data_IF_287960307752
#
_entry.id   IF_287960307752
#
_cell.length_a   1.000
_cell.length_b   1.000
_cell.length_c   1.000
_cell.angle_alpha   90.00
_cell.angle_beta   90.00
_cell.angle_gamma   90.00
#
_symmetry.space_group_name_H-M   'P 1'
#
loop_
_entity.id
_entity.type
_entity.pdbx_description
1 polymer ?
#
# COMPACT_ATOMS: atom_id res chain seq x y z
N UNK A 1 -11.43 -45.34 -31.50
CA UNK A 1 -10.97 -44.26 -30.58
C UNK A 1 -9.44 -43.93 -30.65
N UNK A 2 -9.52 -42.86 -30.95
CA UNK A 2 -8.41 -41.77 -31.39
C UNK A 2 -7.51 -41.80 -29.87
N UNK A 3 -6.54 -42.24 -29.59
CA UNK A 3 -5.55 -42.09 -28.30
C UNK A 3 -5.27 -40.27 -28.44
N UNK A 4 -6.06 -39.62 -27.71
CA UNK A 4 -5.08 -38.07 -27.42
C UNK A 4 -3.65 -38.53 -27.17
N UNK A 5 -2.90 -37.98 -28.08
CA UNK A 5 -1.46 -38.10 -27.33
C UNK A 5 -1.27 -36.86 -26.13
N UNK A 6 -1.17 -36.97 -24.98
CA UNK A 6 -1.13 -36.01 -24.23
C UNK A 6 -0.10 -35.37 -24.76
N UNK A 7 0.23 -34.49 -25.22
CA UNK A 7 1.23 -33.00 -25.39
C UNK A 7 1.96 -33.11 -24.26
N UNK A 8 3.54 -33.86 -23.62
CA UNK A 8 3.75 -33.59 -22.44
C UNK A 8 4.06 -31.62 -22.37
N UNK A 9 3.30 -31.27 -21.01
CA UNK A 9 3.56 -29.98 -20.72
C UNK A 9 4.99 -29.20 -21.14
N UNK A 10 4.77 -28.63 -22.18
CA UNK A 10 6.08 -28.20 -22.99
C UNK A 10 6.67 -27.04 -21.72
N UNK A 11 7.97 -27.10 -21.80
CA UNK A 11 8.86 -26.26 -21.64
C UNK A 11 8.70 -26.26 -19.32
N UNK A 12 9.46 -26.82 -18.58
CA UNK A 12 9.66 -26.82 -17.97
C UNK A 12 10.74 -25.53 -17.78
N UNK A 13 10.75 -24.73 -16.80
CA UNK A 13 11.57 -23.75 -16.59
C UNK A 13 13.07 -24.26 -16.66
N UNK A 14 14.24 -23.86 -17.07
CA UNK A 14 15.63 -24.37 -16.56
C UNK A 14 15.56 -23.72 -15.70
N UNK A 15 16.50 -24.24 -14.33
CA UNK A 15 16.59 -24.71 -12.97
C UNK A 15 17.32 -22.81 -13.04
N UNK A 16 18.03 -22.51 -13.79
CA UNK A 16 18.86 -21.17 -14.06
C UNK A 16 17.80 -19.92 -14.55
N UNK A 17 16.34 -20.52 -14.56
CA UNK A 17 15.43 -19.19 -15.58
C UNK A 17 14.67 -19.00 -14.11
N UNK A 18 14.39 -20.08 -12.95
CA UNK A 18 13.74 -19.54 -11.67
C UNK A 18 14.86 -18.80 -11.02
N UNK A 19 13.96 -17.99 -9.89
CA UNK A 19 14.41 -16.70 -9.39
C UNK A 19 15.15 -17.24 -8.33
N UNK A 20 16.11 -17.18 -8.23
CA UNK A 20 16.69 -17.59 -6.28
C UNK A 20 16.82 -16.50 -5.65
N UNK A 21 17.03 -15.27 -5.90
CA UNK A 21 17.35 -14.00 -4.87
C UNK A 21 15.66 -13.50 -4.90
N UNK A 22 15.52 -12.80 -4.21
CA UNK A 22 13.73 -11.76 -3.76
C UNK A 22 14.00 -10.91 -5.32
N UNK A 23 15.06 -10.06 -4.94
CA UNK A 23 15.07 -9.51 -6.57
C UNK A 23 14.70 -10.51 -7.94
N UNK A 24 15.27 -11.44 -8.38
CA UNK A 24 15.20 -11.84 -9.28
C UNK A 24 13.18 -12.51 -9.44
N UNK A 25 13.25 -12.43 -7.76
CA UNK A 25 11.53 -12.88 -8.16
C UNK A 25 10.97 -12.04 -8.29
N UNK A 26 10.92 -10.84 -7.77
CA UNK A 26 10.28 -9.85 -8.29
C UNK A 26 10.19 -9.07 -9.75
N UNK A 27 11.55 -9.29 -10.45
CA UNK A 27 12.04 -9.71 -12.23
C UNK A 27 10.65 -10.26 -12.44
N UNK A 28 11.27 -11.81 -11.99
CA UNK A 28 9.94 -12.78 -12.81
C UNK A 28 8.67 -12.58 -12.55
N UNK A 29 7.93 -11.73 -11.54
CA UNK A 29 6.69 -11.98 -11.01
C UNK A 29 6.08 -10.52 -12.17
N UNK A 30 7.10 -9.90 -12.41
CA UNK A 30 6.55 -8.54 -12.78
C UNK A 30 6.59 -9.34 -14.52
N UNK A 31 7.20 -9.98 -15.10
CA UNK A 31 7.30 -10.52 -16.17
C UNK A 31 5.97 -10.99 -16.74
N UNK A 32 6.22 -12.36 -15.74
CA UNK A 32 5.33 -13.51 -16.12
C UNK A 32 3.77 -13.01 -15.56
N UNK A 33 3.95 -12.46 -14.37
CA UNK A 33 2.45 -11.56 -13.96
C UNK A 33 1.79 -10.58 -13.93
N UNK A 34 2.45 -9.69 -15.27
CA UNK A 34 1.81 -8.66 -15.20
C UNK A 34 0.49 -8.49 -15.34
N UNK A 35 -0.20 -9.51 -15.96
CA UNK A 35 -1.84 -9.37 -15.80
C UNK A 35 -2.38 -9.44 -14.81
N UNK A 36 -2.18 -10.24 -13.63
CA UNK A 36 -2.68 -10.44 -12.55
C UNK A 36 -2.13 -8.99 -11.53
N UNK A 37 -1.06 -8.38 -12.06
CA UNK A 37 -0.78 -6.90 -10.99
C UNK A 37 -1.85 -6.02 -11.79
N UNK A 38 -1.78 -5.85 -12.98
CA UNK A 38 -2.59 -5.03 -13.63
C UNK A 38 -3.94 -5.19 -13.33
N UNK A 39 -4.76 -6.64 -13.09
CA UNK A 39 -5.95 -6.71 -12.50
C UNK A 39 -6.31 -6.33 -11.26
N UNK A 40 -5.46 -6.30 -10.30
CA UNK A 40 -4.97 -5.80 -8.69
C UNK A 40 -5.07 -4.83 -8.18
N UNK A 41 -4.42 -3.63 -9.80
CA UNK A 41 -4.27 -2.18 -9.69
C UNK A 41 -5.55 -1.37 -10.12
N UNK A 42 -6.69 -2.61 -11.08
CA UNK A 42 -7.80 -1.99 -11.01
C UNK A 42 -9.14 -2.07 -10.44
N UNK A 43 -8.53 -3.14 -9.04
CA UNK A 43 -9.58 -3.41 -7.83
C UNK A 43 -9.20 -2.59 -7.16
N UNK A 44 -7.65 -2.04 -6.70
CA UNK A 44 -7.41 -1.02 -6.34
C UNK A 44 -7.93 0.24 -6.56
N UNK A 45 -7.81 0.72 -7.79
CA UNK A 45 -8.99 1.88 -8.28
C UNK A 45 -10.09 1.87 -7.95
N UNK A 46 -10.84 0.89 -8.25
CA UNK A 46 -12.58 1.32 -8.18
C UNK A 46 -12.35 1.13 -6.75
N UNK A 47 -12.12 0.78 -5.49
CA UNK A 47 -11.97 0.44 -4.58
C UNK A 47 -11.99 1.95 -3.94
N UNK A 48 -10.53 2.17 -4.29
CA UNK A 48 -10.03 4.15 -3.77
C UNK A 48 -10.19 5.33 -4.54
N UNK A 49 -11.42 4.33 -5.81
CA UNK A 49 -11.96 5.99 -6.43
C UNK A 49 -12.82 6.84 -5.34
N UNK A 50 -13.33 6.60 -4.54
CA UNK A 50 -14.10 7.27 -3.71
C UNK A 50 -12.97 8.29 -2.75
N UNK A 51 -12.22 8.13 -2.57
CA UNK A 51 -11.01 8.59 -1.68
C UNK A 51 -10.43 9.98 -3.05
N UNK A 52 -9.86 8.86 -3.64
CA UNK A 52 -9.57 9.87 -5.03
C UNK A 52 -10.31 11.39 -5.34
N UNK A 53 -12.05 10.80 -5.28
CA UNK A 53 -12.94 12.01 -5.75
C UNK A 53 -12.90 12.88 -4.63
N UNK A 54 -12.71 12.65 -3.06
CA UNK A 54 -12.61 13.48 -2.08
C UNK A 54 -12.17 14.22 -2.39
N UNK A 55 -10.56 13.87 -2.74
CA UNK A 55 -9.16 14.71 -2.80
C UNK A 55 -9.60 15.68 -3.47
N UNK A 56 -10.47 15.36 -4.90
CA UNK A 56 -10.28 15.89 -5.94
C UNK A 56 -11.26 17.05 -5.48
N UNK A 57 -12.57 17.11 -5.01
CA UNK A 57 -13.54 17.90 -4.28
C UNK A 57 -12.99 18.90 -3.14
N UNK A 58 -11.91 18.35 -2.60
CA UNK A 58 -10.98 18.90 -1.60
C UNK A 58 -10.75 20.37 -2.13
N UNK A 59 -9.60 19.74 -3.54
CA UNK A 59 -8.90 20.42 -3.52
C UNK A 59 -9.76 21.57 -4.44
N UNK A 60 -10.93 20.96 -5.19
CA UNK A 60 -11.63 22.40 -5.74
C UNK A 60 -12.20 23.50 -4.47
N UNK A 61 -12.73 23.00 -3.49
CA UNK A 61 -13.22 23.79 -2.97
C UNK A 61 -12.17 24.94 -1.86
N UNK A 62 -10.74 24.24 -1.95
CA UNK A 62 -9.98 24.80 -1.17
C UNK A 62 -9.58 26.29 -2.22
N UNK A 63 -9.11 25.82 -3.73
CA UNK A 63 -9.13 27.33 -5.00
C UNK A 63 -10.23 28.23 -4.76
N UNK A 64 -11.68 27.46 -4.91
CA UNK A 64 -12.54 28.44 -4.66
C UNK A 64 -12.71 29.38 -3.60
N UNK A 65 -11.77 28.55 -2.78
CA UNK A 65 -12.17 29.45 -0.92
C UNK A 65 -10.88 30.65 -1.47
N UNK A 66 -9.64 29.87 -1.93
CA UNK A 66 -8.64 30.99 -1.77
C UNK A 66 -8.98 32.11 -3.12
N UNK A 67 -9.58 31.90 -3.85
CA UNK A 67 -9.86 32.94 -5.12
C UNK A 67 -11.09 34.12 -4.92
N UNK A 68 -12.02 33.90 -3.47
CA UNK A 68 -12.66 34.45 -2.90
C UNK A 68 -12.27 34.88 -1.86
N UNK A 69 -11.14 34.77 -1.27
CA UNK A 69 -10.26 35.62 -0.51
C UNK A 69 -9.67 36.58 -1.36
N UNK A 70 -8.67 36.12 -2.33
CA UNK A 70 -7.86 36.84 -3.05
C UNK A 70 -8.79 38.34 -3.62
N UNK A 71 -10.21 37.74 -3.75
CA UNK A 71 -10.88 38.92 -4.72
C UNK A 71 -11.52 39.82 -3.62
N UNK A 72 -11.06 39.63 -2.52
CA UNK A 72 -12.00 40.53 -1.25
C UNK A 72 -13.30 40.06 -1.02
N UNK A 73 -14.00 38.96 -1.77
CA UNK A 73 -14.91 38.88 -1.09
C UNK A 73 -15.50 37.90 -0.27
N UNK A 74 -14.40 37.42 0.63
CA UNK A 74 -14.05 36.46 1.88
C UNK A 74 -12.96 37.26 2.73
N UNK A 75 -13.05 37.76 4.26
CA UNK A 75 -12.23 37.35 5.06
C UNK A 75 -11.62 36.86 5.53
N UNK A 76 -9.93 37.19 6.50
CA UNK A 76 -9.63 36.30 6.77
C UNK A 76 -10.17 35.36 7.03
N UNK A 77 -11.01 35.49 8.57
CA UNK A 77 -11.86 35.13 9.02
C UNK A 77 -12.37 33.68 8.92
N UNK A 78 -13.40 34.31 7.79
CA UNK A 78 -13.87 33.53 7.32
C UNK A 78 -13.49 32.29 6.80
N UNK A 79 -12.26 32.93 5.89
CA UNK A 79 -11.38 31.86 4.88
C UNK A 79 -11.24 30.95 5.89
N UNK A 80 -10.15 31.15 6.77
CA UNK A 80 -9.89 30.20 8.18
C UNK A 80 -11.05 29.20 8.40
N UNK A 81 -11.92 29.73 8.67
CA UNK A 81 -12.83 29.02 9.48
C UNK A 81 -13.13 28.03 8.22
N UNK A 82 -13.36 28.29 7.30
CA UNK A 82 -14.14 27.70 5.61
C UNK A 82 -12.90 26.28 5.54
N UNK A 83 -11.39 26.58 5.66
CA UNK A 83 -10.56 25.92 5.55
C UNK A 83 -10.45 24.51 6.52
N UNK A 84 -10.56 25.07 7.47
CA UNK A 84 -10.50 24.15 9.17
C UNK A 84 -11.75 23.29 8.69
N UNK A 85 -12.77 23.85 8.60
CA UNK A 85 -13.85 23.28 8.47
C UNK A 85 -13.63 21.84 7.12
N UNK A 86 -12.86 22.48 6.15
CA UNK A 86 -13.50 21.76 5.00
C UNK A 86 -11.91 20.17 4.89
N UNK A 87 -10.94 20.68 6.04
CA UNK A 87 -9.95 19.71 6.56
C UNK A 87 -10.79 18.91 7.53
N UNK A 88 -11.88 19.24 8.45
CA UNK A 88 -12.15 18.11 9.16
C UNK A 88 -13.54 17.41 8.79
N UNK A 89 -14.27 18.08 8.03
CA UNK A 89 -15.22 17.62 7.09
C UNK A 89 -14.56 16.29 6.12
N UNK A 90 -13.55 16.74 5.44
CA UNK A 90 -12.73 15.95 4.49
C UNK A 90 -11.96 14.61 5.04
N UNK A 91 -11.40 15.00 6.37
CA UNK A 91 -11.17 13.93 6.77
C UNK A 91 -11.79 12.77 7.52
N UNK A 92 -13.21 13.26 8.22
CA UNK A 92 -14.11 12.31 8.39
C UNK A 92 -14.65 11.29 7.29
N UNK A 93 -14.86 12.30 6.05
CA UNK A 93 -14.97 11.84 4.68
C UNK A 93 -14.34 10.28 4.56
N UNK A 94 -12.19 10.78 3.97
CA UNK A 94 -11.67 9.85 4.33
C UNK A 94 -11.91 8.79 5.08
N UNK A 95 -12.02 8.81 6.47
CA UNK A 95 -11.96 7.83 7.22
C UNK A 95 -13.25 6.60 6.78
N UNK A 96 -14.50 7.42 6.47
CA UNK A 96 -15.44 6.87 6.19
C UNK A 96 -15.22 5.90 4.86
N UNK A 97 -14.55 6.55 3.95
CA UNK A 97 -14.05 5.66 3.02
C UNK A 97 -12.67 4.92 2.87
N UNK A 98 -12.39 4.51 3.56
CA UNK A 98 -10.95 3.64 3.99
C UNK A 98 -11.93 2.33 4.07
N UNK A 99 -12.64 1.96 4.65
CA UNK A 99 -13.83 0.98 5.17
C UNK A 99 -13.74 0.48 3.31
N UNK A 100 -13.94 0.93 2.38
CA UNK A 100 -14.32 0.88 1.40
C UNK A 100 -12.63 0.24 0.35
N UNK A 101 -11.88 0.83 1.06
CA UNK A 101 -10.64 0.44 0.24
C UNK A 101 -9.97 -0.70 0.65
N UNK A 102 -10.05 -1.00 2.46
CA UNK A 102 -9.57 -2.07 2.81
C UNK A 102 -10.09 -3.36 2.39
N UNK A 103 -11.34 -3.48 1.57
CA UNK A 103 -11.63 -4.64 0.71
C UNK A 103 -10.41 -5.16 -0.21
N UNK A 104 -10.66 -3.70 -0.90
CA UNK A 104 -9.43 -4.59 -2.27
C UNK A 104 -8.12 -4.76 -1.60
N UNK A 105 -7.43 -3.60 -0.54
CA UNK A 105 -6.08 -3.87 -0.08
C UNK A 105 -6.05 -5.55 0.72
N UNK A 106 -7.18 -5.73 1.13
CA UNK A 106 -7.17 -7.18 1.85
C UNK A 106 -6.91 -8.18 0.84
N UNK A 107 -8.04 -8.51 -0.48
CA UNK A 107 -7.68 -8.82 -1.39
C UNK A 107 -6.36 -9.18 -2.02
N UNK A 108 -6.19 -8.02 -2.84
CA UNK A 108 -4.81 -7.64 -3.31
C UNK A 108 -3.56 -7.95 -2.79
N UNK A 109 -3.81 -8.28 -0.85
CA UNK A 109 -2.33 -8.53 -0.20
C UNK A 109 -2.63 -10.01 0.25
N UNK A 110 -3.72 -10.63 -0.13
CA UNK A 110 -3.48 -11.89 -0.62
C UNK A 110 -2.86 -12.67 -1.82
N UNK A 111 -3.30 -11.66 -2.77
CA UNK A 111 -2.48 -11.94 -3.89
C UNK A 111 -1.27 -11.74 -4.74
N UNK A 112 -0.62 -10.86 -3.45
CA UNK A 112 0.87 -10.24 -3.69
C UNK A 112 1.39 -11.89 -2.68
N UNK A 113 0.63 -11.94 -1.42
CA UNK A 113 1.34 -13.13 -0.43
C UNK A 113 1.80 -14.58 -1.55
N UNK A 114 0.57 -14.66 -2.15
CA UNK A 114 0.75 -15.97 -3.03
C UNK A 114 1.54 -15.73 -4.44
N UNK A 115 1.72 -14.69 -4.92
CA UNK A 115 2.60 -14.45 -5.84
C UNK A 115 3.97 -14.87 -5.51
N UNK A 116 4.42 -14.20 -3.90
CA UNK A 116 5.62 -14.19 -3.73
C UNK A 116 6.20 -15.20 -2.92
N UNK A 117 5.06 -16.23 -2.43
CA UNK A 117 5.32 -17.33 -1.80
C UNK A 117 5.68 -18.39 -3.05
N UNK A 118 4.93 -17.87 -4.21
CA UNK A 118 5.35 -18.80 -5.10
C UNK A 118 3.58 -19.74 -5.49
N UNK A 119 3.04 -19.74 -4.73
CA UNK A 119 1.61 -20.67 -4.69
C UNK A 119 0.83 -20.06 -5.56
N UNK A 120 0.17 -21.58 -6.98
CA UNK A 120 -0.55 -21.16 -7.82
C UNK A 120 -1.72 -20.07 -7.64
N UNK A 121 -2.14 -19.19 -8.29
CA UNK A 121 -2.92 -18.42 -8.14
C UNK A 121 -4.21 -18.08 -9.11
N UNK A 122 -5.36 -18.07 -8.66
CA UNK A 122 -6.61 -18.12 -8.68
C UNK A 122 -7.55 -16.98 -8.52
N UNK A 123 -7.22 -15.78 -9.36
CA UNK A 123 -7.07 -14.45 -9.05
C UNK A 123 -8.45 -14.24 -8.20
N UNK A 124 -9.67 -15.32 -8.36
CA UNK A 124 -10.86 -14.54 -7.96
C UNK A 124 -11.15 -15.11 -6.45
N UNK A 125 -10.48 -16.22 -6.45
CA UNK A 125 -10.44 -17.19 -5.47
C UNK A 125 -9.96 -16.69 -4.00
N UNK A 126 -8.61 -16.24 -4.79
CA UNK A 126 -7.27 -16.01 -3.97
C UNK A 126 -7.97 -14.57 -3.50
N UNK A 127 -8.68 -13.63 -4.11
CA UNK A 127 -8.78 -11.88 -3.85
C UNK A 127 -10.11 -12.48 -2.83
N UNK A 128 -11.16 -12.95 -2.66
CA UNK A 128 -12.58 -13.45 -2.14
C UNK A 128 -11.72 -13.95 -0.84
N UNK A 129 -10.57 -14.64 -0.56
CA UNK A 129 -10.44 -15.22 0.47
C UNK A 129 -9.75 -14.65 1.02
N UNK A 130 -8.83 -13.65 0.83
CA UNK A 130 -7.74 -12.57 1.17
C UNK A 130 -8.97 -11.42 1.61
N UNK A 131 -9.70 -11.24 1.40
CA UNK A 131 -11.34 -10.48 1.67
C UNK A 131 -11.97 -11.12 2.71
N UNK A 132 -11.75 -12.42 3.02
CA UNK A 132 -12.67 -13.10 4.20
C UNK A 132 -11.51 -13.59 5.14
N UNK A 133 -10.21 -13.01 4.82
CA UNK A 133 -9.17 -14.01 6.04
C UNK A 133 -9.08 -12.42 6.79
N UNK A 134 -8.60 -11.42 5.93
CA UNK A 134 -7.74 -10.00 6.65
C UNK A 134 -8.81 -8.85 6.14
N UNK A 135 -9.71 -8.69 5.96
CA UNK A 135 -10.38 -7.37 5.86
C UNK A 135 -10.50 -6.53 7.19
N UNK A 136 -10.85 -7.30 8.16
CA UNK A 136 -11.30 -6.81 9.14
C UNK A 136 -9.76 -6.26 9.88
N UNK A 137 -8.76 -7.00 9.80
CA UNK A 137 -7.18 -6.80 10.29
C UNK A 137 -6.63 -5.40 9.45
N UNK A 138 -6.77 -5.50 8.07
CA UNK A 138 -6.94 -4.57 7.30
C UNK A 138 -7.64 -3.19 7.07
N UNK A 139 -8.88 -3.21 7.78
CA UNK A 139 -9.61 -2.11 8.02
C UNK A 139 -9.30 -0.98 9.42
N UNK A 140 -9.15 -2.16 10.14
CA UNK A 140 -8.43 -1.72 11.52
C UNK A 140 -6.76 -0.71 11.48
N UNK A 141 -6.50 -1.27 10.57
CA UNK A 141 -5.01 -1.07 10.20
C UNK A 141 -5.19 0.29 9.78
N UNK A 142 -6.14 0.83 8.58
CA UNK A 142 -6.31 1.81 8.00
C UNK A 142 -7.59 2.75 8.95
N UNK A 143 -8.05 2.11 9.41
CA UNK A 143 -8.47 3.19 10.39
C UNK A 143 -7.96 3.85 11.13
N UNK A 144 -6.82 3.83 11.88
CA UNK A 144 -5.96 3.50 12.91
C UNK A 144 -4.82 4.47 12.32
N UNK A 145 -4.38 4.53 11.23
CA UNK A 145 -3.96 5.38 10.19
C UNK A 145 -4.53 6.79 9.87
N UNK A 146 -5.72 6.73 9.48
CA UNK A 146 -6.27 7.14 8.71
C UNK A 146 -6.70 8.41 9.93
N UNK A 147 -7.23 8.25 11.21
CA UNK A 147 -7.21 8.97 12.43
C UNK A 147 -5.85 9.42 12.41
N UNK A 148 -4.57 9.03 12.31
CA UNK A 148 -3.12 9.41 12.42
C UNK A 148 -3.00 10.69 11.64
N UNK A 149 -3.43 10.41 10.56
CA UNK A 149 -3.22 11.35 9.53
C UNK A 149 -4.05 12.38 9.63
N UNK A 150 -5.44 12.71 10.39
CA UNK A 150 -6.29 13.62 10.50
C UNK A 150 -5.85 14.22 11.57
N UNK A 151 -5.18 13.35 12.63
CA UNK A 151 -4.93 14.31 13.49
C UNK A 151 -3.40 15.22 13.28
N UNK A 152 -2.52 14.82 12.45
CA UNK A 152 -1.72 15.77 11.77
C UNK A 152 -2.20 16.72 10.96
N UNK A 153 -3.45 16.53 10.08
CA UNK A 153 -3.79 17.93 9.34
C UNK A 153 -4.34 18.76 10.32
N UNK A 154 -5.05 18.12 11.81
CA UNK A 154 -5.68 19.34 12.60
C UNK A 154 -4.61 19.72 13.57
N UNK A 155 -3.70 19.29 13.98
CA UNK A 155 -2.87 20.09 14.67
C UNK A 155 -1.78 21.03 13.40
N UNK A 156 -1.91 20.51 12.26
CA UNK A 156 -1.05 21.58 10.87
C UNK A 156 -2.38 22.82 10.79
N UNK A 157 -3.19 23.06 11.01
CA UNK A 157 -4.85 23.69 10.63
C UNK A 157 -4.60 24.60 12.12
N UNK A 158 -4.78 23.88 12.79
CA UNK A 158 -4.99 24.66 14.37
C UNK A 158 -3.51 25.33 14.74
N UNK A 159 -2.95 24.90 14.58
CA UNK A 159 -1.09 25.03 15.45
C UNK A 159 -0.41 25.67 14.32
N UNK A 160 -0.96 26.23 12.93
CA UNK A 160 -0.18 26.78 12.00
C UNK A 160 1.01 28.13 12.38
N UNK A 161 0.95 28.38 13.46
CA UNK A 161 1.89 29.51 13.86
C UNK A 161 2.98 29.13 14.43
N UNK A 162 2.63 28.17 14.67
CA UNK A 162 3.35 27.58 16.09
C UNK A 162 4.36 26.04 15.53
N UNK A 163 4.27 26.34 13.76
CA UNK A 163 5.04 25.38 12.87
C UNK A 163 4.70 23.47 13.90
N UNK A 164 3.84 23.46 14.33
CA UNK A 164 4.11 22.05 14.82
C UNK A 164 3.38 21.05 13.75
N UNK A 165 3.09 21.16 12.89
CA UNK A 165 2.58 20.08 12.05
C UNK A 165 3.61 19.59 11.31
N UNK A 166 4.59 20.47 10.94
CA UNK A 166 5.52 19.72 10.75
C UNK A 166 6.50 18.87 11.16
N UNK A 167 6.59 19.16 12.65
CA UNK A 167 7.16 17.62 13.33
C UNK A 167 6.41 16.30 13.26
N UNK A 168 4.76 16.28 13.29
CA UNK A 168 3.90 15.86 13.17
C UNK A 168 3.97 14.81 11.38
N UNK A 169 4.18 15.48 10.53
CA UNK A 169 4.51 14.96 9.41
C UNK A 169 5.61 14.51 9.23
N UNK A 170 6.80 14.96 9.91
CA UNK A 170 7.93 14.23 9.97
C UNK A 170 7.77 12.65 10.50
N UNK A 171 7.22 12.84 11.51
CA UNK A 171 6.91 11.51 12.45
C UNK A 171 6.09 10.56 11.57
N UNK A 172 5.29 11.09 10.78
CA UNK A 172 4.10 10.08 10.36
C UNK A 172 5.21 9.72 9.46
N UNK A 173 6.23 10.33 7.83
CA UNK A 173 6.90 9.69 7.13
C UNK A 173 7.54 9.02 7.61
N UNK A 174 8.69 9.34 8.97
CA UNK A 174 9.56 8.40 9.30
C UNK A 174 9.19 7.24 9.63
N UNK A 175 7.96 7.39 10.78
CA UNK A 175 7.78 6.21 11.74
C UNK A 175 6.37 5.38 11.09
N UNK A 176 5.25 6.19 11.11
CA UNK A 176 4.35 5.68 11.04
C UNK A 176 3.93 4.45 9.54
N UNK A 177 3.89 5.34 8.46
CA UNK A 177 4.10 4.71 7.55
C UNK A 177 4.71 3.64 6.81
N UNK A 178 6.07 3.63 7.26
CA UNK A 178 6.61 2.52 7.38
C UNK A 178 6.21 1.13 7.89
N UNK A 179 5.87 1.79 9.50
CA UNK A 179 5.27 0.53 10.09
C UNK A 179 3.93 -0.17 9.92
N UNK A 180 3.18 0.70 9.43
CA UNK A 180 1.64 0.34 8.98
C UNK A 180 1.86 -0.48 7.90
N UNK A 181 2.40 -0.23 6.74
CA UNK A 181 3.09 -0.68 5.39
C UNK A 181 3.95 -2.34 5.87
N UNK A 182 4.98 -2.06 6.87
CA UNK A 182 5.17 -3.75 7.19
C UNK A 182 4.02 -4.33 8.24
N UNK A 183 3.32 -3.49 8.90
CA UNK A 183 2.18 -4.62 9.95
C UNK A 183 1.20 -5.05 8.98
N UNK A 184 0.96 -4.37 7.92
CA UNK A 184 -0.04 -4.56 6.73
C UNK A 184 0.06 -6.14 5.93
N UNK A 185 1.41 -5.85 5.74
CA UNK A 185 1.89 -7.18 5.14
C UNK A 185 2.32 -8.32 6.40
N UNK A 186 2.71 -7.88 7.43
CA UNK A 186 2.75 -9.16 8.50
C UNK A 186 1.40 -9.77 8.94
N UNK A 187 0.55 -8.98 8.65
CA UNK A 187 -1.08 -9.28 9.40
C UNK A 187 -1.78 -10.26 8.20
N UNK A 188 -1.43 -9.98 6.80
CA UNK A 188 -1.20 -11.11 5.68
C UNK A 188 -0.87 -12.31 5.93
N UNK A 189 0.51 -12.02 5.98
CA UNK A 189 1.48 -13.51 6.10
C UNK A 189 0.94 -14.24 7.20
N UNK A 190 1.14 -13.82 8.50
CA UNK A 190 0.95 -14.62 9.52
C UNK A 190 -0.13 -14.69 10.53
N UNK A 191 -1.21 -14.37 9.38
CA UNK A 191 -2.94 -14.25 9.96
C UNK A 191 -2.71 -13.63 11.22
N UNK A 192 -1.82 -12.74 11.99
CA UNK A 192 -2.17 -12.63 13.05
C UNK A 192 -2.99 -11.59 13.61
N UNK A 193 -3.86 -10.73 14.66
CA UNK A 193 -4.57 -9.73 15.64
C UNK A 193 -3.71 -8.22 14.91
N UNK A 194 -3.87 -7.30 15.08
CA UNK A 194 -3.61 -6.14 14.35
C UNK A 194 -2.56 -5.69 15.35
N UNK A 195 -2.92 -6.33 16.53
CA UNK A 195 -1.75 -5.12 17.72
C UNK A 195 -0.45 -5.90 17.89
N UNK A 196 -0.61 -7.08 17.39
CA UNK A 196 0.32 -8.19 17.30
C UNK A 196 1.18 -8.15 16.01
N UNK A 197 0.34 -7.56 14.66
CA UNK A 197 0.81 -7.51 13.68
C UNK A 197 1.29 -5.62 13.93
N UNK A 198 1.35 -5.19 14.45
CA UNK A 198 2.10 -3.45 14.79
C UNK A 198 3.31 -3.77 15.82
N UNK A 199 3.15 -4.83 16.70
CA UNK A 199 4.32 -4.64 17.87
C UNK A 199 5.33 -5.56 17.05
N UNK A 200 5.02 -6.51 16.28
CA UNK A 200 6.24 -7.04 15.71
C UNK A 200 6.67 -6.25 14.22
N UNK A 201 5.86 -5.44 13.58
CA UNK A 201 6.34 -4.54 12.64
C UNK A 201 7.26 -3.50 13.35
N UNK A 202 6.92 -2.96 14.44
CA UNK A 202 7.89 -2.08 15.10
C UNK A 202 9.32 -2.93 15.60
N UNK A 203 9.21 -4.07 16.28
CA UNK A 203 10.32 -4.59 16.28
C UNK A 203 11.15 -4.88 15.35
N UNK A 204 10.59 -5.18 13.70
CA UNK A 204 11.42 -5.53 12.32
C UNK A 204 11.77 -4.39 12.17
N UNK A 205 11.20 -2.94 11.83
CA UNK A 205 11.34 -1.83 11.52
C UNK A 205 12.32 -1.26 12.11
N UNK A 206 13.26 -1.27 13.17
CA UNK A 206 13.86 -0.46 13.77
C UNK A 206 15.82 -1.26 12.99
N UNK A 207 15.64 -2.34 12.95
CA UNK A 207 16.86 -3.20 12.46
C UNK A 207 17.51 -2.56 10.76
N UNK A 208 15.86 -2.20 10.71
CA UNK A 208 15.97 -2.35 8.59
C UNK A 208 15.40 -0.59 8.26
N UNK A 209 15.22 0.16 9.14
CA UNK A 209 14.17 1.66 9.51
C UNK A 209 14.84 2.34 7.77
N UNK A 210 15.99 2.03 7.16
CA UNK A 210 16.37 2.58 5.59
C UNK A 210 15.46 2.29 4.93
N UNK A 211 15.19 0.73 4.74
CA UNK A 211 14.52 0.03 3.61
C UNK A 211 13.36 1.12 3.27
N UNK A 212 12.61 0.69 4.71
CA UNK A 212 11.13 0.96 4.93
C UNK A 212 11.20 2.65 4.84
N UNK A 213 12.61 3.47 5.12
CA UNK A 213 12.44 4.67 5.01
C UNK A 213 12.53 5.15 3.48
N UNK A 214 13.52 4.43 2.49
CA UNK A 214 13.59 4.79 1.56
C UNK A 214 11.74 4.77 0.64
N UNK A 215 11.40 3.47 1.32
CA UNK A 215 10.05 3.20 0.53
C UNK A 215 9.16 4.17 0.99
N UNK A 216 8.94 4.61 2.24
CA UNK A 216 7.96 5.92 2.70
C UNK A 216 8.40 6.98 1.78
N UNK A 217 9.57 7.64 1.97
CA UNK A 217 9.73 8.59 0.99
C UNK A 217 9.78 8.64 -0.20
N UNK A 218 9.60 7.65 -1.41
CA UNK A 218 9.28 7.11 -2.57
C UNK A 218 7.69 7.69 -2.38
N UNK A 219 6.77 7.06 -1.61
CA UNK A 219 5.14 7.36 -1.60
C UNK A 219 5.08 9.51 -1.42
N UNK A 220 6.01 9.53 -0.22
CA UNK A 220 5.69 10.92 -0.15
C UNK A 220 6.37 12.05 -1.07
N UNK A 221 7.38 11.42 -2.11
CA UNK A 221 7.64 12.56 -3.17
C UNK A 221 6.76 12.39 -3.93
N UNK A 222 5.94 11.44 -4.51
CA UNK A 222 4.73 10.99 -5.28
C UNK A 222 3.47 12.59 -4.53
N UNK A 223 2.96 12.20 -3.39
CA UNK A 223 2.26 13.04 -2.47
C UNK A 223 2.81 14.68 -2.86
N UNK A 224 4.16 14.80 -2.74
CA UNK A 224 4.71 15.86 -2.45
C UNK A 224 4.44 16.87 -4.06
N UNK A 225 5.04 15.97 -5.54
CA UNK A 225 4.83 16.45 -6.39
C UNK A 225 3.62 16.31 -7.11
N UNK A 226 2.45 15.75 -6.50
CA UNK A 226 1.08 16.20 -6.87
C UNK A 226 0.52 17.74 -6.09
N UNK A 227 1.28 17.51 -4.60
CA UNK A 227 0.94 19.18 -4.43
C UNK A 227 1.17 20.29 -5.14
N UNK A 228 1.76 20.15 -6.28
CA UNK A 228 2.53 21.10 -6.94
C UNK A 228 1.68 21.23 -8.40
N UNK A 229 0.54 20.27 -8.58
CA UNK A 229 -0.33 20.52 -9.58
C UNK A 229 -1.41 20.72 -9.02
N UNK A 230 -2.11 20.61 -7.78
CA UNK A 230 -3.18 21.27 -7.28
C UNK A 230 -3.87 22.35 -7.74
N UNK A 231 -3.29 23.15 -8.20
CA UNK A 231 -3.70 24.37 -9.31
C UNK A 231 -4.92 23.14 -10.63
N UNK A 232 -4.55 21.92 -10.96
CA UNK A 232 -5.50 21.32 -12.05
C UNK A 232 -5.53 20.24 -11.35
N UNK A 233 -6.53 20.22 -10.43
CA UNK A 233 -7.31 19.14 -9.61
C UNK A 233 -7.99 17.79 -10.64
N UNK A 234 -8.25 18.60 -11.74
CA UNK A 234 -8.51 16.66 -13.01
C UNK A 234 -7.41 16.05 -12.79
N UNK A 235 -6.31 17.00 -13.05
CA UNK A 235 -5.11 16.67 -13.72
C UNK A 235 -4.25 15.42 -12.85
N UNK A 236 -4.17 16.07 -11.34
CA UNK A 236 -4.10 15.47 -10.29
C UNK A 236 -4.88 14.01 -10.05
N UNK A 237 -6.66 14.05 -10.54
CA UNK A 237 -7.25 12.68 -10.26
C UNK A 237 -6.56 11.85 -11.40
N UNK A 238 -6.64 12.30 -12.56
CA UNK A 238 -5.91 11.18 -13.58
C UNK A 238 -4.92 11.04 -13.43
N UNK A 239 -3.75 11.37 -12.37
CA UNK A 239 -2.76 10.73 -11.86
C UNK A 239 -2.85 9.83 -11.05
N UNK A 240 -3.34 10.13 -10.16
CA UNK A 240 -3.79 9.22 -9.22
C UNK A 240 -4.46 8.05 -9.32
N UNK A 241 -5.41 7.92 -10.52
CA UNK A 241 -6.25 6.91 -11.20
C UNK A 241 -5.17 6.16 -11.99
N UNK A 242 -4.07 6.50 -12.55
CA UNK A 242 -2.93 6.06 -13.10
C UNK A 242 -1.69 5.27 -11.93
N UNK A 243 -1.55 6.19 -11.17
CA UNK A 243 -0.70 5.88 -9.70
C UNK A 243 -1.34 4.29 -9.38
N UNK A 244 -2.28 4.41 -9.08
CA UNK A 244 -3.62 3.54 -8.68
C UNK A 244 -3.35 1.70 -9.12
N UNK A 245 -3.18 2.01 -10.74
CA UNK A 245 -3.84 0.78 -11.49
C UNK A 245 -2.61 -0.19 -12.02
N UNK A 246 -1.38 1.29 -12.22
CA UNK A 246 0.10 0.91 -12.86
C UNK A 246 1.17 0.95 -11.38
N UNK A 247 1.31 1.81 -10.69
CA UNK A 247 2.71 1.92 -9.79
C UNK A 247 2.40 1.40 -8.64
N UNK A 248 1.02 1.38 -7.79
CA UNK A 248 0.65 1.19 -6.69
C UNK A 248 1.01 -0.59 -6.40
N UNK A 249 0.28 -1.64 -7.71
CA UNK A 249 0.66 -2.85 -7.28
C UNK A 249 2.07 -3.40 -7.67
N UNK A 250 2.86 -2.80 -8.12
CA UNK A 250 4.03 -3.10 -8.62
C UNK A 250 4.74 -2.59 -7.25
N UNK A 251 4.71 -1.41 -6.32
CA UNK A 251 5.64 -1.01 -5.12
C UNK A 251 5.20 -1.91 -4.05
N UNK A 252 3.53 -2.15 -4.21
CA UNK A 252 3.20 -2.76 -3.16
C UNK A 252 4.21 -4.59 -3.20
N UNK A 253 4.17 -4.70 -4.26
CA UNK A 253 4.64 -5.88 -4.29
C UNK A 253 6.29 -5.99 -4.32
N UNK A 254 6.77 -4.91 -4.48
CA UNK A 254 8.37 -4.67 -4.16
C UNK A 254 8.26 -4.54 -2.62
N UNK A 255 7.48 -4.32 -1.47
CA UNK A 255 7.35 -3.95 -0.74
C UNK A 255 7.10 -5.48 0.35
N UNK A 256 6.46 -6.03 -0.23
CA UNK A 256 6.19 -7.87 0.27
C UNK A 256 7.65 -8.48 -0.56
N UNK A 257 8.60 -8.38 -1.48
CA UNK A 257 9.80 -8.73 -1.93
C UNK A 257 10.79 -8.38 -0.74
N UNK A 258 10.92 -6.93 -0.28
CA UNK A 258 11.99 -6.81 1.04
C UNK A 258 11.45 -7.45 2.18
N UNK A 259 10.04 -7.32 2.63
CA UNK A 259 9.24 -7.87 4.00
C UNK A 259 10.05 -9.61 3.76
N UNK A 260 9.69 -10.14 2.86
CA UNK A 260 9.72 -11.84 2.84
C UNK A 260 11.49 -12.32 3.06
N UNK A 261 12.02 -11.08 2.84
CA UNK A 261 13.80 -11.28 2.47
C UNK A 261 14.33 -11.18 3.91
N UNK A 262 13.45 -10.18 4.90
CA UNK A 262 13.04 -10.08 6.30
C UNK A 262 13.00 -11.13 7.54
N UNK A 263 11.88 -11.35 6.60
CA UNK A 263 10.95 -12.81 7.02
C UNK A 263 11.69 -13.61 7.55
N UNK A 264 12.15 -14.09 6.05
CA UNK A 264 13.16 -15.15 5.93
C UNK A 264 14.24 -15.06 6.75
N UNK A 265 15.18 -14.07 7.05
CA UNK A 265 16.24 -14.06 7.73
C UNK A 265 16.48 -13.76 9.38
N UNK A 266 14.81 -13.38 10.00
CA UNK A 266 14.46 -13.13 11.02
C UNK A 266 13.56 -14.20 12.01
N UNK A 267 12.63 -14.45 11.04
CA UNK A 267 11.60 -15.27 11.67
C UNK A 267 11.20 -16.82 10.71
N UNK A 268 10.83 -16.79 10.10
CA UNK A 268 10.87 -18.29 9.34
C UNK A 268 11.98 -19.26 9.31
N UNK A 269 13.12 -18.57 9.38
CA UNK A 269 14.41 -19.70 9.85
C UNK A 269 14.36 -20.52 10.97
N UNK A 270 13.78 -19.77 11.61
CA UNK A 270 13.64 -19.89 13.11
C UNK A 270 12.18 -20.69 13.38
N UNK A 271 11.35 -19.95 13.38
CA UNK A 271 9.90 -20.04 14.04
C UNK A 271 9.05 -20.70 12.79
N UNK A 272 9.34 -20.46 11.58
CA UNK A 272 8.39 -21.00 10.35
C UNK A 272 9.34 -21.82 9.43
N UNK A 273 9.84 -23.18 9.55
CA UNK A 273 10.63 -23.26 8.62
C UNK A 273 10.16 -23.82 7.09
N UNK A 274 8.84 -23.78 7.29
CA UNK A 274 8.21 -24.16 6.24
C UNK A 274 8.10 -22.83 4.76
N UNK A 275 7.83 -21.74 5.72
CA UNK A 275 7.77 -20.32 4.68
C UNK A 275 9.00 -19.98 4.62
N UNK A 276 10.31 -20.56 4.88
CA UNK A 276 11.59 -19.99 4.55
C UNK A 276 11.77 -19.88 3.57
N UNK A 277 12.55 -19.10 2.54
CA UNK A 277 12.64 -18.92 1.27
C UNK A 277 11.50 -19.57 0.05
N UNK A 278 10.23 -19.63 0.62
CA UNK A 278 9.25 -19.57 -0.39
C UNK A 278 9.26 -19.08 -1.25
N UNK A 279 8.53 -19.73 -2.65
CA UNK A 279 9.22 -19.19 -3.64
C UNK A 279 10.67 -18.90 -4.94
N UNK A 280 11.20 -19.50 -4.00
CA UNK A 280 12.99 -19.06 -4.82
C UNK A 280 13.35 -20.72 -4.84
N UNK A 281 14.07 -20.66 -6.10
CA UNK A 281 14.60 -22.04 -6.32
C UNK A 281 15.78 -22.16 -5.35
N UNK A 282 15.11 -23.41 -4.87
CA UNK A 282 16.55 -23.99 -4.15
C UNK A 282 17.63 -25.03 -4.64
N UNK A 283 18.21 -25.30 -5.04
CA UNK A 283 18.73 -26.76 -6.03
C UNK A 283 18.47 -27.74 -4.83
N UNK A 284 18.15 -28.45 -4.94
CA UNK A 284 18.19 -29.51 -3.46
C UNK A 284 19.92 -29.84 -3.85
N UNK A 285 19.96 -30.16 -2.55
CA UNK A 285 21.34 -30.20 -2.04
C UNK A 285 21.37 -31.74 -2.32
N UNK A 286 22.44 -32.27 -3.49
CA UNK A 286 22.50 -33.73 -3.67
C UNK A 286 22.91 -34.13 -2.28
N UNK A 287 22.02 -35.28 -1.75
CA UNK A 287 22.38 -36.00 -0.57
C UNK A 287 23.44 -36.49 -0.72
N UNK A 288 24.62 -36.41 -0.15
CA UNK A 288 25.71 -37.17 -0.29
C UNK A 288 25.81 -38.00 0.98
#
# INVERSE_FOLDING_TARGET
MKKRKNKAASSDFLPTQLPQTRKDQYFFIVKNQFSTLLLSGLWLLLCCLPLILTVYFQNQFEIGFYQKYVSGEMNKTDYQASMNALMIYGSIIEVAFTFVASFAIAGVNRILKSLVSGEPILFWDDFKCGVKQNYLNTCLLLFFFSILLGLCRFVNAFFIEYLLGIPCYILLILIVIPVFMLASIFSSVYECNVFHAISNAVKLYFPFWWKYLLMSLGIAAIFTGLHYLETLPFIVAIVQMVLCVLILPLYLLLLYSISFSLFDKYINQEEFPEFYGSGLYRPKEEEK
#
